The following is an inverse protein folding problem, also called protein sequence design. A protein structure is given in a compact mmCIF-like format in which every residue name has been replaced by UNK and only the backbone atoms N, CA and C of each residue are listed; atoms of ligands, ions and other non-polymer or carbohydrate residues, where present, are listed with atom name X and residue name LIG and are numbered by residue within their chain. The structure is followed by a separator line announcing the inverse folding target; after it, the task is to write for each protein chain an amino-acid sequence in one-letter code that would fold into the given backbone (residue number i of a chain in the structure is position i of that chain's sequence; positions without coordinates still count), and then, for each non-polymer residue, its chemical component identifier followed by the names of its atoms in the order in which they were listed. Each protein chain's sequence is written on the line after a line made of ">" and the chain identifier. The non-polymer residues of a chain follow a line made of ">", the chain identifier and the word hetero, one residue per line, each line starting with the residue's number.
data_IF_766222950662
#
_entry.id   IF_766222950662
#
_cell.length_a   1.000
_cell.length_b   1.000
_cell.length_c   1.000
_cell.angle_alpha   90.00
_cell.angle_beta   90.00
_cell.angle_gamma   90.00
#
_symmetry.space_group_name_H-M   'P 1'
#
loop_
_entity.id
_entity.type
_entity.pdbx_description
1 polymer ?
#
# COMPACT_ATOMS: atom_id res chain seq x y z
N UNK A 1 7.08 -54.42 39.23
CA UNK A 1 6.22 -53.62 38.72
C UNK A 1 6.84 -52.35 37.92
N UNK A 2 6.25 -51.79 36.92
CA UNK A 2 6.77 -50.31 36.16
C UNK A 2 5.96 -49.64 36.83
N UNK A 3 6.42 -48.20 37.19
CA UNK A 3 6.37 -47.32 38.09
C UNK A 3 6.50 -46.16 36.37
N UNK A 4 5.60 -45.62 36.01
CA UNK A 4 5.35 -44.61 35.26
C UNK A 4 5.17 -43.15 35.91
N UNK A 5 6.23 -42.26 36.16
CA UNK A 5 5.74 -40.53 36.72
C UNK A 5 5.94 -39.20 35.61
N UNK A 6 4.53 -39.51 35.25
CA UNK A 6 4.75 -37.82 34.34
C UNK A 6 5.41 -36.71 35.03
N UNK A 7 6.26 -36.06 34.72
CA UNK A 7 6.81 -34.56 35.52
C UNK A 7 6.15 -33.60 34.44
N UNK A 8 5.20 -32.80 34.65
CA UNK A 8 4.79 -31.53 34.11
C UNK A 8 5.32 -30.62 35.01
N UNK A 9 6.52 -29.91 33.50
CA UNK A 9 6.66 -28.90 34.29
C UNK A 9 5.96 -27.76 33.42
N UNK A 10 5.80 -26.64 34.87
CA UNK A 10 4.68 -25.72 34.54
C UNK A 10 4.96 -24.49 33.89
N UNK A 11 6.26 -24.23 33.20
CA UNK A 11 6.72 -23.63 32.06
C UNK A 11 8.05 -24.16 31.09
N UNK A 12 7.71 -24.09 30.14
CA UNK A 12 8.80 -25.02 29.13
C UNK A 12 10.12 -24.17 29.21
N UNK A 13 10.76 -25.35 28.70
CA UNK A 13 12.18 -24.59 28.94
C UNK A 13 12.68 -24.02 27.14
N UNK A 14 14.16 -23.13 27.22
CA UNK A 14 14.30 -22.76 26.60
C UNK A 14 14.86 -24.01 25.54
N UNK A 15 15.42 -25.07 25.90
CA UNK A 15 15.86 -26.05 25.14
C UNK A 15 15.38 -27.76 25.61
N UNK A 16 15.33 -28.73 24.24
CA UNK A 16 14.31 -30.02 25.15
C UNK A 16 15.47 -31.00 25.38
N UNK A 17 16.53 -30.42 25.74
CA UNK A 17 18.06 -31.28 25.73
C UNK A 17 17.46 -32.14 27.63
N UNK A 18 16.82 -31.17 28.22
CA UNK A 18 16.68 -31.71 29.66
C UNK A 18 14.84 -32.86 30.04
N UNK A 19 14.59 -32.69 28.67
CA UNK A 19 13.31 -33.16 28.35
C UNK A 19 13.21 -34.61 27.37
N UNK A 20 12.13 -35.40 27.63
CA UNK A 20 11.39 -36.47 27.05
C UNK A 20 11.45 -37.60 28.19
N UNK A 21 12.37 -38.82 27.90
CA UNK A 21 12.07 -39.97 28.19
C UNK A 21 13.19 -39.94 29.24
N UNK A 22 13.18 -40.41 30.38
CA UNK A 22 14.53 -40.50 31.38
C UNK A 22 14.32 -42.22 31.51
N UNK A 23 15.20 -42.88 31.42
CA UNK A 23 15.01 -44.68 32.41
C UNK A 23 16.11 -44.73 33.73
N UNK A 24 15.11 -45.18 34.29
CA UNK A 24 15.85 -45.62 35.50
C UNK A 24 15.80 -47.00 35.84
N UNK A 25 17.61 -47.26 36.35
CA UNK A 25 16.68 -49.33 36.85
C UNK A 25 17.42 -49.22 38.16
N UNK A 26 17.43 -49.75 39.24
CA UNK A 26 17.66 -49.60 40.52
C UNK A 26 17.88 -48.91 40.99
N UNK A 27 17.07 -47.28 40.87
CA UNK A 27 18.23 -46.20 40.98
C UNK A 27 19.04 -45.74 40.43
N UNK A 28 19.05 -46.03 39.12
CA UNK A 28 20.23 -45.04 38.60
C UNK A 28 19.79 -45.03 37.31
N UNK A 29 19.85 -43.82 36.69
CA UNK A 29 19.73 -43.28 35.26
C UNK A 29 20.38 -44.24 34.16
N UNK A 30 19.96 -44.58 33.24
CA UNK A 30 20.36 -45.44 32.44
C UNK A 30 20.27 -44.55 31.17
N UNK A 31 21.84 -44.47 30.10
CA UNK A 31 21.74 -42.69 29.15
C UNK A 31 21.50 -41.77 29.48
N UNK A 32 20.98 -41.24 28.63
CA UNK A 32 20.50 -39.47 28.83
C UNK A 32 18.92 -39.45 28.20
N UNK A 33 18.57 -38.82 29.02
CA UNK A 33 16.92 -38.05 29.32
C UNK A 33 16.57 -37.44 27.78
N UNK A 34 15.64 -37.83 26.93
CA UNK A 34 16.01 -37.29 25.45
C UNK A 34 14.39 -37.75 24.91
N UNK A 35 14.12 -37.06 23.60
CA UNK A 35 13.02 -37.74 22.84
C UNK A 35 13.58 -38.37 21.92
N UNK A 36 15.25 -38.53 21.62
CA UNK A 36 15.81 -39.87 20.75
C UNK A 36 15.68 -41.19 20.73
N UNK A 37 15.13 -41.99 21.81
CA UNK A 37 14.43 -43.03 21.88
C UNK A 37 13.15 -43.22 21.11
N UNK A 38 12.50 -42.14 21.18
CA UNK A 38 10.99 -42.11 21.19
C UNK A 38 10.66 -41.64 19.48
N UNK A 39 10.88 -42.19 18.41
CA UNK A 39 10.53 -41.72 16.95
C UNK A 39 8.85 -41.69 16.79
N UNK A 40 8.52 -41.09 16.93
CA UNK A 40 7.41 -40.82 16.98
C UNK A 40 6.91 -39.46 16.04
N UNK A 41 5.96 -39.38 15.16
CA UNK A 41 5.87 -37.65 14.57
C UNK A 41 4.84 -36.62 15.57
N UNK A 42 4.43 -37.36 16.62
CA UNK A 42 3.53 -36.76 17.92
C UNK A 42 4.40 -35.77 18.58
N UNK A 43 5.79 -35.50 18.62
CA UNK A 43 6.29 -34.71 19.21
C UNK A 43 7.60 -34.10 18.21
N UNK A 44 8.24 -32.74 17.85
CA UNK A 44 9.14 -32.38 17.15
C UNK A 44 9.72 -31.56 18.27
N UNK A 45 10.81 -31.87 18.81
CA UNK A 45 12.18 -30.90 19.30
C UNK A 45 11.72 -30.03 19.68
N UNK A 46 11.57 -29.17 18.59
CA UNK A 46 11.36 -27.65 18.79
C UNK A 46 10.70 -26.91 19.35
N UNK A 47 9.42 -27.88 19.03
CA UNK A 47 7.58 -27.12 20.20
C UNK A 47 7.76 -27.42 21.24
N UNK A 48 7.10 -26.43 22.03
CA UNK A 48 6.67 -26.37 23.26
C UNK A 48 6.86 -27.65 24.04
N UNK A 49 5.93 -28.38 23.63
CA UNK A 49 5.80 -30.27 23.96
C UNK A 49 6.73 -30.50 24.38
N UNK A 50 7.64 -30.62 23.35
CA UNK A 50 9.13 -31.70 23.36
C UNK A 50 10.23 -30.46 24.72
N UNK A 51 9.45 -29.18 24.86
CA UNK A 51 10.07 -28.36 25.85
C UNK A 51 9.70 -28.14 27.20
N UNK A 52 8.87 -28.84 27.55
CA UNK A 52 7.88 -29.26 29.14
C UNK A 52 7.74 -30.47 29.43
N UNK A 53 7.18 -31.44 28.75
CA UNK A 53 6.76 -32.40 29.17
C UNK A 53 7.98 -33.62 29.43
N UNK A 54 8.26 -34.15 30.59
CA UNK A 54 9.35 -35.29 30.73
C UNK A 54 8.84 -36.44 31.38
N UNK A 55 8.99 -37.40 31.00
CA UNK A 55 8.60 -38.76 31.26
C UNK A 55 9.27 -40.00 32.31
N UNK A 56 9.68 -40.34 33.48
CA UNK A 56 10.52 -40.58 34.12
C UNK A 56 9.99 -42.24 34.05
N UNK A 57 10.56 -43.32 33.89
CA UNK A 57 10.04 -44.62 33.54
C UNK A 57 11.44 -45.95 34.79
N UNK A 58 10.66 -46.15 35.53
CA UNK A 58 11.06 -46.76 36.62
C UNK A 58 10.96 -48.30 35.91
N UNK A 59 11.89 -48.64 35.76
CA UNK A 59 12.10 -50.14 35.67
C UNK A 59 12.89 -51.12 36.13
N UNK A 60 13.19 -51.42 37.37
CA UNK A 60 14.01 -51.89 38.53
C UNK A 60 13.52 -53.74 37.92
N UNK A 61 12.69 -54.20 37.42
CA UNK A 61 12.61 -55.63 36.78
C UNK A 61 14.30 -56.17 35.87
N UNK A 62 14.49 -54.43 35.33
CA UNK A 62 15.90 -55.15 34.08
C UNK A 62 16.64 -55.73 35.26
N UNK A 63 17.80 -56.09 34.68
CA UNK A 63 18.43 -56.45 35.49
C UNK A 63 20.02 -55.49 34.77
N UNK A 64 21.40 -56.14 35.02
CA UNK A 64 22.33 -55.49 34.69
C UNK A 64 23.20 -56.64 33.22
N UNK A 65 22.08 -57.82 33.02
CA UNK A 65 22.00 -58.41 31.58
C UNK A 65 21.79 -57.24 30.50
N UNK A 66 20.80 -56.44 30.53
CA UNK A 66 20.06 -55.45 29.70
C UNK A 66 20.93 -54.47 29.57
N UNK A 67 21.78 -54.04 30.31
CA UNK A 67 22.26 -52.72 30.30
C UNK A 67 23.91 -52.58 29.60
N UNK A 68 24.52 -51.86 29.13
CA UNK A 68 25.85 -51.77 28.84
C UNK A 68 26.87 -51.73 29.95
N UNK A 69 27.90 -52.06 30.28
CA UNK A 69 28.25 -52.21 31.39
C UNK A 69 28.93 -50.91 32.03
N UNK A 70 28.87 -49.67 31.15
CA UNK A 70 28.97 -48.13 30.84
C UNK A 70 27.52 -47.84 31.88
N UNK A 71 26.64 -48.13 31.44
CA UNK A 71 25.39 -47.50 32.07
C UNK A 71 24.91 -46.45 30.93
N UNK A 72 25.44 -46.68 29.29
CA UNK A 72 25.23 -45.83 28.66
C UNK A 72 24.19 -46.09 27.82
N UNK A 73 23.30 -47.00 27.95
CA UNK A 73 22.67 -47.66 27.11
C UNK A 73 22.10 -48.74 27.64
N UNK A 74 20.93 -49.01 26.89
CA UNK A 74 20.33 -50.54 26.68
C UNK A 74 20.96 -51.20 25.95
N UNK A 75 20.97 -52.37 25.70
CA UNK A 75 21.71 -53.33 24.94
C UNK A 75 20.28 -53.62 24.01
N UNK A 76 20.25 -53.05 22.74
CA UNK A 76 19.54 -53.03 22.12
C UNK A 76 18.82 -54.23 20.86
N UNK A 77 19.95 -55.41 20.89
CA UNK A 77 19.62 -56.86 21.03
C UNK A 77 18.87 -57.53 21.47
N UNK A 78 18.86 -57.20 23.48
CA UNK A 78 18.08 -57.63 24.20
C UNK A 78 16.62 -58.00 24.13
N UNK A 79 15.88 -59.69 24.07
CA UNK A 79 14.34 -59.33 24.06
C UNK A 79 13.71 -59.17 24.77
N UNK A 80 14.05 -58.89 26.67
CA UNK A 80 13.38 -57.96 27.10
C UNK A 80 13.22 -56.73 27.13
N UNK A 81 14.35 -55.96 26.88
CA UNK A 81 14.62 -54.71 26.50
C UNK A 81 13.89 -54.22 25.51
N UNK A 82 13.55 -54.86 24.39
CA UNK A 82 12.57 -54.37 23.07
C UNK A 82 11.02 -54.62 23.75
N UNK A 83 10.69 -55.26 24.22
CA UNK A 83 9.30 -55.85 24.65
C UNK A 83 9.52 -54.86 26.10
N UNK A 84 9.74 -54.21 26.49
CA UNK A 84 9.45 -53.41 27.57
C UNK A 84 9.54 -51.53 26.90
N UNK A 85 10.43 -51.82 25.84
CA UNK A 85 10.79 -49.93 25.50
C UNK A 85 9.23 -50.24 24.52
N UNK A 86 9.36 -50.85 23.81
CA UNK A 86 8.09 -51.37 23.50
C UNK A 86 6.52 -50.59 23.86
N UNK A 87 6.30 -51.00 25.12
CA UNK A 87 5.11 -51.49 26.39
C UNK A 87 4.89 -49.81 26.35
N UNK A 88 6.57 -49.26 26.52
CA UNK A 88 6.11 -47.91 27.79
C UNK A 88 6.12 -46.81 26.24
N UNK A 89 6.49 -47.25 25.24
CA UNK A 89 6.71 -46.38 24.28
C UNK A 89 5.42 -46.07 24.01
N UNK A 90 4.32 -47.10 23.94
CA UNK A 90 3.01 -47.30 23.46
C UNK A 90 2.42 -46.59 24.99
N UNK A 91 2.43 -46.46 25.69
CA UNK A 91 1.97 -46.28 27.25
C UNK A 91 2.31 -44.53 27.28
N UNK A 92 3.16 -43.94 27.07
CA UNK A 92 3.74 -42.99 26.98
C UNK A 92 2.85 -41.97 24.92
N UNK A 93 2.81 -42.70 24.43
CA UNK A 93 2.08 -42.20 22.84
C UNK A 93 0.33 -42.38 23.22
N UNK A 94 -0.20 -42.95 24.23
CA UNK A 94 -1.22 -42.43 24.76
C UNK A 94 -1.68 -41.63 25.86
N UNK A 95 -0.73 -41.39 26.46
CA UNK A 95 -0.78 -40.30 27.49
C UNK A 95 -0.58 -39.02 26.72
N UNK A 96 0.54 -38.90 25.73
CA UNK A 96 0.92 -37.51 24.88
C UNK A 96 -0.24 -37.39 23.80
N UNK A 97 -0.73 -38.27 23.10
CA UNK A 97 -2.12 -38.23 22.69
C UNK A 97 -3.58 -37.67 23.26
N UNK A 98 -3.50 -38.20 25.12
CA UNK A 98 -4.80 -37.76 25.36
C UNK A 98 -4.22 -35.93 25.82
N UNK A 99 -3.17 -35.82 26.04
CA UNK A 99 -2.34 -34.47 26.50
C UNK A 99 -2.65 -33.53 25.57
N UNK A 100 -2.32 -33.73 24.49
CA UNK A 100 -2.43 -32.88 23.11
C UNK A 100 -3.81 -32.90 22.70
N UNK A 101 -4.83 -34.09 22.93
CA UNK A 101 -6.15 -33.46 22.57
C UNK A 101 -7.10 -32.72 23.46
N UNK A 102 -6.19 -32.48 24.97
CA UNK A 102 -6.79 -31.55 26.27
C UNK A 102 -6.35 -30.65 25.42
N UNK A 103 -5.37 -30.36 25.45
CA UNK A 103 -4.80 -28.92 24.48
C UNK A 103 -5.40 -28.17 23.59
N UNK A 104 -5.46 -29.12 22.70
CA UNK A 104 -6.43 -29.06 21.97
C UNK A 104 -7.80 -28.34 21.65
N UNK A 105 -8.10 -28.72 22.44
CA UNK A 105 -10.10 -28.56 23.28
C UNK A 105 -9.47 -27.09 23.71
N UNK A 106 -8.48 -26.79 24.64
CA UNK A 106 -8.57 -25.64 25.04
C UNK A 106 -8.20 -24.53 24.29
N UNK A 107 -7.03 -24.68 23.63
CA UNK A 107 -6.48 -23.41 22.45
C UNK A 107 -7.98 -22.89 21.39
N UNK A 108 -8.80 -24.59 21.31
CA UNK A 108 -10.19 -23.93 20.26
C UNK A 108 -11.06 -23.42 21.14
N UNK A 109 -11.19 -23.61 22.36
CA UNK A 109 -12.30 -22.60 23.28
C UNK A 109 -11.71 -21.67 23.46
N UNK A 110 -10.28 -21.52 23.82
CA UNK A 110 -9.87 -19.64 24.25
C UNK A 110 -10.06 -18.91 22.73
N UNK A 111 -9.93 -18.99 21.93
CA UNK A 111 -9.96 -18.68 20.22
C UNK A 111 -10.73 -18.29 20.23
N UNK A 112 -11.84 -19.06 20.07
CA UNK A 112 -13.57 -19.08 19.90
C UNK A 112 -14.03 -18.13 21.09
N UNK A 113 -13.61 -18.12 22.13
CA UNK A 113 -13.87 -17.07 23.03
C UNK A 113 -13.18 -15.82 23.06
N UNK A 114 -12.52 -15.22 22.29
CA UNK A 114 -11.71 -14.32 21.75
C UNK A 114 -12.64 -13.70 20.88
N UNK A 115 -12.66 -14.47 20.01
CA UNK A 115 -13.75 -13.60 18.66
C UNK A 115 -14.86 -14.11 18.67
N UNK A 116 -15.55 -14.33 19.71
CA UNK A 116 -16.85 -14.39 19.52
C UNK A 116 -17.78 -13.51 19.53
N UNK A 117 -17.66 -12.03 19.68
CA UNK A 117 -18.33 -10.83 18.89
C UNK A 117 -18.29 -10.34 17.93
N UNK A 118 -16.90 -10.61 17.26
CA UNK A 118 -16.92 -10.66 15.82
C UNK A 118 -16.94 -11.84 14.83
N UNK A 119 -17.43 -13.20 15.19
CA UNK A 119 -17.84 -14.19 14.64
C UNK A 119 -19.22 -14.31 14.64
N UNK A 120 -20.11 -13.88 15.86
CA UNK A 120 -21.70 -13.59 16.14
C UNK A 120 -22.25 -12.39 15.07
N UNK A 121 -21.45 -11.32 14.49
CA UNK A 121 -21.92 -10.47 13.59
C UNK A 121 -21.65 -10.95 11.98
N UNK A 122 -21.27 -12.31 11.61
CA UNK A 122 -20.95 -12.59 10.48
C UNK A 122 -22.28 -13.67 10.18
N UNK A 123 -22.26 -13.72 8.66
CA UNK A 123 -23.58 -14.28 8.35
C UNK A 123 -23.30 -16.30 8.93
N UNK A 124 -24.90 -16.68 8.97
CA UNK A 124 -24.47 -18.03 9.17
C UNK A 124 -23.35 -19.21 9.16
N UNK A 125 -23.58 -18.85 7.63
CA UNK A 125 -22.46 -19.50 6.68
C UNK A 125 -21.00 -19.30 7.04
N UNK A 126 -20.72 -18.07 7.16
CA UNK A 126 -19.25 -17.84 7.50
C UNK A 126 -18.96 -17.96 9.06
N UNK A 127 -19.74 -17.94 10.06
CA UNK A 127 -19.82 -18.91 11.10
C UNK A 127 -19.36 -20.31 11.00
N UNK A 128 -19.86 -20.83 10.40
CA UNK A 128 -19.92 -22.23 10.55
C UNK A 128 -18.11 -22.71 9.49
N UNK A 129 -18.21 -22.09 8.60
CA UNK A 129 -16.66 -21.87 7.94
C UNK A 129 -15.68 -21.37 8.76
N UNK A 130 -15.84 -20.52 9.75
CA UNK A 130 -14.70 -19.89 10.92
C UNK A 130 -14.31 -21.17 11.72
N UNK A 131 -15.71 -21.80 12.23
CA UNK A 131 -16.13 -22.69 13.35
C UNK A 131 -14.91 -24.19 12.97
N UNK A 132 -15.54 -24.51 11.33
CA UNK A 132 -14.70 -25.92 10.76
C UNK A 132 -13.31 -25.24 10.22
N UNK A 133 -12.48 -24.10 9.98
CA UNK A 133 -11.62 -23.70 9.62
C UNK A 133 -11.04 -24.41 11.00
N UNK A 134 -11.13 -23.55 12.22
CA UNK A 134 -10.62 -23.44 13.50
C UNK A 134 -10.22 -24.89 13.89
N UNK A 135 -11.18 -25.62 13.87
CA UNK A 135 -11.29 -27.30 14.06
C UNK A 135 -9.99 -27.42 13.37
N UNK A 136 -10.00 -27.63 11.47
CA UNK A 136 -9.18 -28.09 10.83
C UNK A 136 -7.77 -27.57 11.60
N UNK A 137 -6.99 -26.49 11.24
CA UNK A 137 -6.35 -25.84 12.06
C UNK A 137 -5.42 -26.51 13.12
N UNK A 138 -6.28 -26.35 14.30
CA UNK A 138 -5.73 -26.87 15.51
C UNK A 138 -5.76 -28.47 15.41
N UNK A 139 -6.10 -28.90 14.47
CA UNK A 139 -6.20 -30.57 14.25
C UNK A 139 -4.86 -30.63 13.50
N UNK A 140 -4.93 -30.59 11.80
CA UNK A 140 -3.98 -30.59 11.01
C UNK A 140 -2.01 -29.70 11.14
N UNK A 141 -2.26 -28.42 12.20
CA UNK A 141 -1.25 -27.89 12.04
C UNK A 141 -0.85 -27.64 13.61
N UNK A 142 -0.54 -28.74 14.22
CA UNK A 142 0.09 -28.58 15.61
C UNK A 142 0.99 -27.70 16.31
N UNK A 143 1.89 -27.78 15.09
CA UNK A 143 3.10 -26.92 15.47
C UNK A 143 2.87 -24.98 15.39
N UNK A 144 1.44 -24.42 15.08
CA UNK A 144 1.43 -23.52 15.53
C UNK A 144 1.11 -23.36 16.60
N UNK A 145 1.80 -22.14 17.64
CA UNK A 145 1.31 -21.73 19.08
C UNK A 145 -0.26 -20.97 18.62
N UNK A 146 -0.07 -20.80 19.89
CA UNK A 146 -2.10 -20.56 20.23
C UNK A 146 -1.81 -18.86 19.61
N UNK A 147 -1.21 -18.33 19.85
CA UNK A 147 -0.99 -16.80 19.17
C UNK A 147 -1.06 -16.42 17.91
N UNK A 148 -0.11 -17.36 17.44
CA UNK A 148 -0.27 -17.41 15.74
C UNK A 148 -1.86 -17.99 15.44
N UNK A 149 -2.25 -18.90 15.64
CA UNK A 149 -3.51 -19.53 15.45
C UNK A 149 -4.84 -18.32 15.58
N UNK A 150 -4.44 -18.15 17.09
CA UNK A 150 -5.38 -16.47 16.92
C UNK A 150 -5.34 -15.88 15.97
N UNK A 151 -4.24 -14.84 15.80
CA UNK A 151 -3.62 -14.16 14.57
C UNK A 151 -4.49 -14.88 13.19
N UNK A 152 -4.23 -15.56 12.87
CA UNK A 152 -5.05 -16.33 11.46
C UNK A 152 -6.04 -16.32 11.64
N UNK A 153 -6.95 -16.99 12.98
CA UNK A 153 -8.45 -16.78 13.00
C UNK A 153 -9.02 -15.64 12.91
N UNK A 154 -8.32 -14.60 13.48
CA UNK A 154 -8.94 -12.94 13.55
C UNK A 154 -8.82 -12.45 11.95
N UNK A 155 -8.03 -12.73 11.27
CA UNK A 155 -7.55 -11.97 10.04
C UNK A 155 -9.18 -12.35 9.25
N UNK A 156 -8.91 -14.34 9.33
CA UNK A 156 -9.85 -14.95 8.94
C UNK A 156 -11.73 -14.39 9.05
N UNK A 157 -11.82 -14.10 10.45
CA UNK A 157 -13.11 -13.17 10.62
C UNK A 157 -13.05 -11.97 9.86
N UNK A 158 -12.32 -11.21 9.92
CA UNK A 158 -11.92 -10.01 9.39
C UNK A 158 -12.27 -9.96 7.70
N UNK A 159 -11.96 -10.79 7.57
CA UNK A 159 -11.77 -11.42 5.81
C UNK A 159 -12.88 -11.58 5.55
N UNK A 160 -13.97 -12.38 6.07
CA UNK A 160 -15.16 -12.53 6.00
C UNK A 160 -16.23 -11.32 6.21
N UNK A 161 -15.89 -10.51 6.88
CA UNK A 161 -16.64 -9.50 7.09
C UNK A 161 -16.17 -8.30 5.95
N UNK A 162 -15.49 -8.60 5.23
CA UNK A 162 -14.60 -7.66 4.07
C UNK A 162 -15.50 -7.59 2.69
N UNK A 163 -15.76 -6.69 2.38
CA UNK A 163 -16.00 -6.69 0.46
C UNK A 163 -15.49 -7.55 -0.20
N UNK A 164 -14.28 -7.62 -0.03
CA UNK A 164 -13.37 -8.16 -0.70
C UNK A 164 -12.89 -9.46 -0.35
N UNK A 165 -13.53 -10.22 0.73
CA UNK A 165 -13.42 -11.30 1.13
C UNK A 165 -11.84 -11.83 1.09
N UNK A 166 -11.76 -13.27 0.24
CA UNK A 166 -10.25 -13.83 0.22
C UNK A 166 -9.71 -13.48 -0.98
N UNK A 167 -9.86 -12.16 -1.52
CA UNK A 167 -8.82 -11.56 -2.79
C UNK A 167 -7.60 -11.39 -2.61
N UNK A 168 -7.47 -11.09 -0.83
CA UNK A 168 -5.94 -10.38 -0.04
C UNK A 168 -5.59 -11.71 0.03
N UNK A 169 -5.88 -13.11 0.56
CA UNK A 169 -5.38 -14.32 0.52
C UNK A 169 -4.18 -14.58 -0.97
N UNK A 170 -5.63 -14.46 -2.14
CA UNK A 170 -4.82 -14.99 -3.34
C UNK A 170 -4.07 -14.54 -3.55
N UNK A 171 -4.01 -12.72 -3.33
CA UNK A 171 -2.97 -12.01 -4.12
C UNK A 171 -1.67 -12.11 -2.95
N UNK A 172 -1.96 -12.48 -1.85
CA UNK A 172 -0.50 -13.22 -0.42
C UNK A 172 -0.09 -14.59 -0.92
N UNK A 173 -0.80 -15.46 -1.34
CA UNK A 173 -0.94 -16.98 -2.09
C UNK A 173 0.07 -16.39 -3.03
N UNK A 174 0.40 -15.79 -4.04
CA UNK A 174 1.17 -15.74 -5.59
C UNK A 174 2.47 -14.89 -5.17
N UNK A 175 2.80 -14.18 -3.65
CA UNK A 175 3.99 -13.16 -4.13
C UNK A 175 4.94 -14.55 -3.11
N UNK A 176 6.28 -14.47 -3.27
CA UNK A 176 7.14 -15.10 -3.21
C UNK A 176 7.99 -14.51 -1.86
N UNK A 177 8.90 -15.94 -1.46
CA UNK A 177 8.98 -15.15 0.25
C UNK A 177 9.83 -14.04 0.30
N UNK A 178 10.33 -13.29 -0.71
CA UNK A 178 10.87 -12.00 -0.64
C UNK A 178 10.22 -11.43 -0.96
N UNK A 179 9.10 -11.40 -1.47
CA UNK A 179 8.12 -10.05 -1.78
C UNK A 179 7.39 -9.98 -0.40
N UNK A 180 7.03 -11.23 0.46
CA UNK A 180 6.10 -11.37 1.86
C UNK A 180 7.42 -10.27 2.52
N UNK A 181 8.69 -10.75 2.41
CA UNK A 181 9.61 -10.69 3.37
C UNK A 181 9.77 -8.23 3.65
N UNK A 182 9.48 -8.41 1.86
CA UNK A 182 9.81 -6.53 1.42
C UNK A 182 8.23 -6.29 1.96
N UNK A 183 6.97 -7.11 1.98
CA UNK A 183 5.71 -6.52 2.38
C UNK A 183 5.42 -6.27 3.62
N UNK A 184 6.17 -7.29 4.62
CA UNK A 184 6.39 -6.84 6.01
C UNK A 184 7.13 -5.59 6.27
N UNK A 185 8.48 -5.62 5.43
CA UNK A 185 9.58 -4.28 5.79
C UNK A 185 8.54 -3.11 5.64
N UNK A 186 7.88 -2.90 4.38
CA UNK A 186 6.93 -1.28 4.29
C UNK A 186 5.86 -1.02 5.73
N UNK A 187 5.28 -2.50 6.30
CA UNK A 187 4.47 -2.46 7.25
C UNK A 187 4.93 -1.94 8.31
N UNK A 188 6.43 -2.18 8.53
CA UNK A 188 6.93 -1.90 9.65
C UNK A 188 7.43 -0.06 9.39
N UNK A 189 7.24 0.52 8.39
CA UNK A 189 7.39 2.16 8.12
C UNK A 189 6.35 2.55 7.82
N UNK A 190 5.23 2.04 7.00
CA UNK A 190 4.18 2.71 6.58
C UNK A 190 2.82 2.12 6.85
N UNK A 191 1.84 2.98 7.30
CA UNK A 191 0.96 2.61 7.80
C UNK A 191 -0.05 2.26 6.35
N UNK A 192 -0.98 1.57 5.99
CA UNK A 192 -1.72 1.54 5.01
C UNK A 192 -2.66 3.18 4.25
N UNK A 193 -2.89 3.81 5.34
CA UNK A 193 -3.36 4.51 5.57
C UNK A 193 -2.54 5.79 4.31
N UNK A 194 -1.14 5.96 5.13
CA UNK A 194 -0.30 6.91 4.72
C UNK A 194 1.03 6.43 2.88
N UNK A 195 0.37 4.97 3.40
CA UNK A 195 0.71 4.14 2.22
C UNK A 195 -0.05 4.79 0.84
N UNK A 196 -1.38 4.86 1.21
CA UNK A 196 -2.14 5.15 -0.04
C UNK A 196 -2.47 6.23 -0.04
N UNK A 197 -2.85 7.47 0.86
CA UNK A 197 -2.20 8.84 0.24
C UNK A 197 -1.53 9.21 -0.51
N UNK A 198 -0.04 8.59 -0.35
CA UNK A 198 0.96 9.15 -1.21
C UNK A 198 1.30 8.18 -2.45
N UNK A 199 0.50 7.42 -2.97
CA UNK A 199 0.43 6.42 -4.01
C UNK A 199 -0.16 6.87 -5.17
N UNK A 200 -1.89 7.37 -4.15
CA UNK A 200 -2.83 7.95 -4.89
C UNK A 200 -2.88 9.25 -5.55
N UNK A 201 -1.67 10.15 -4.57
CA UNK A 201 -1.17 11.21 -4.98
C UNK A 201 -0.02 11.01 -6.59
N UNK A 202 0.39 10.35 -6.42
CA UNK A 202 1.51 9.66 -7.28
C UNK A 202 0.95 9.44 -8.60
N UNK A 203 0.03 8.42 -8.20
CA UNK A 203 -1.15 7.59 -9.09
C UNK A 203 -1.74 8.51 -10.23
N UNK A 204 -2.41 9.76 -10.00
CA UNK A 204 -3.17 10.58 -10.14
C UNK A 204 -2.54 11.80 -10.60
N UNK A 205 -0.76 12.52 -10.19
CA UNK A 205 -0.15 12.96 -11.24
C UNK A 205 0.64 12.79 -12.12
N UNK A 206 0.73 11.38 -12.16
CA UNK A 206 1.06 10.86 -13.42
C UNK A 206 -0.03 10.39 -15.11
N UNK A 207 -1.14 9.88 -14.53
CA UNK A 207 -2.44 10.24 -15.07
C UNK A 207 -3.00 11.14 -15.75
N UNK A 208 -2.56 12.49 -14.87
CA UNK A 208 -2.94 13.40 -15.71
C UNK A 208 -1.82 14.13 -16.56
N UNK A 209 -0.48 13.72 -16.04
CA UNK A 209 0.33 13.89 -17.13
C UNK A 209 -0.15 12.89 -19.01
N UNK A 210 -0.15 11.54 -18.37
CA UNK A 210 -0.52 11.37 -19.76
C UNK A 210 -1.76 11.46 -20.38
N UNK A 211 -2.34 12.54 -19.75
CA UNK A 211 -4.24 12.83 -20.22
C UNK A 211 -3.66 13.99 -20.95
N UNK A 212 -3.04 15.06 -20.24
CA UNK A 212 -2.39 16.47 -21.12
C UNK A 212 -1.66 15.75 -21.82
N UNK A 213 -0.76 15.21 -22.71
CA UNK A 213 -0.40 14.10 -23.44
C UNK A 213 -0.77 14.12 -24.61
N UNK A 214 -2.07 13.16 -24.17
CA UNK A 214 -2.71 12.54 -25.31
C UNK A 214 -3.65 13.76 -25.79
N UNK A 215 -4.26 14.87 -25.21
CA UNK A 215 -4.76 15.83 -25.28
C UNK A 215 -4.20 17.28 -26.31
N UNK A 216 -2.96 17.14 -25.82
CA UNK A 216 -2.28 18.02 -26.69
C UNK A 216 -1.53 17.68 -28.12
N UNK A 217 -1.59 16.44 -28.06
CA UNK A 217 -0.83 15.90 -29.49
C UNK A 217 -2.08 15.80 -30.33
N UNK A 218 -3.48 16.15 -29.95
CA UNK A 218 -4.41 15.67 -31.09
C UNK A 218 -5.28 17.38 -31.65
N UNK A 219 -4.94 17.42 -32.53
CA UNK A 219 -5.30 18.80 -33.19
C UNK A 219 -6.98 18.54 -33.36
N UNK A 220 -7.39 17.76 -32.72
CA UNK A 220 -9.20 17.88 -32.67
C UNK A 220 -9.55 17.98 -31.50
N UNK A 221 -8.88 18.29 -29.85
CA UNK A 221 -9.29 18.35 -28.95
C UNK A 221 -9.59 20.05 -28.49
N UNK A 222 -10.48 19.62 -27.98
CA UNK A 222 -11.13 21.17 -27.77
C UNK A 222 -10.47 21.67 -26.36
N UNK A 223 -10.18 23.08 -26.55
CA UNK A 223 -9.28 23.75 -25.46
C UNK A 223 -9.70 23.73 -24.11
N UNK A 224 -11.24 24.36 -23.94
CA UNK A 224 -11.77 24.51 -23.32
C UNK A 224 -12.73 23.88 -22.33
N UNK A 225 -13.16 22.52 -23.24
CA UNK A 225 -13.64 21.99 -22.87
C UNK A 225 -12.90 20.60 -22.29
N UNK A 226 -12.07 20.62 -23.13
CA UNK A 226 -11.02 19.20 -22.68
C UNK A 226 -9.35 19.42 -21.97
N UNK A 227 -8.84 20.56 -21.89
CA UNK A 227 -7.47 20.80 -21.71
C UNK A 227 -7.40 22.01 -20.36
N UNK A 228 -8.43 22.81 -20.42
CA UNK A 228 -8.07 23.93 -19.33
C UNK A 228 -8.45 23.03 -17.68
N UNK A 229 -9.73 21.86 -17.71
CA UNK A 229 -9.47 20.99 -16.39
C UNK A 229 -8.23 20.80 -16.18
N UNK A 230 -7.23 20.11 -16.88
CA UNK A 230 -6.43 19.29 -16.53
C UNK A 230 -5.16 20.37 -16.27
N UNK A 231 -5.34 21.54 -17.07
CA UNK A 231 -4.72 22.72 -16.73
C UNK A 231 -4.70 22.78 -14.93
N UNK A 232 -5.66 23.21 -14.26
CA UNK A 232 -5.85 23.56 -13.39
C UNK A 232 -5.75 22.51 -12.18
N UNK A 233 -5.62 21.57 -12.24
CA UNK A 233 -5.07 20.41 -11.57
C UNK A 233 -3.84 19.91 -11.61
N UNK A 234 -2.80 21.16 -12.72
CA UNK A 234 -2.02 20.56 -12.80
C UNK A 234 -0.71 22.08 -12.49
N UNK A 235 -1.30 23.26 -12.10
CA UNK A 235 -0.85 24.00 -11.41
C UNK A 235 0.58 24.22 -10.90
N UNK A 236 1.02 22.50 -10.14
CA UNK A 236 2.23 22.55 -9.95
C UNK A 236 3.54 21.89 -10.60
N UNK A 237 2.94 21.62 -12.19
CA UNK A 237 4.06 21.95 -12.74
C UNK A 237 4.61 22.85 -13.25
N UNK A 238 3.68 24.55 -13.18
CA UNK A 238 4.24 25.52 -13.45
C UNK A 238 5.29 26.08 -12.50
N UNK A 239 5.18 25.50 -11.01
CA UNK A 239 6.31 25.74 -10.05
C UNK A 239 5.63 25.39 -8.32
N UNK A 240 6.23 25.05 -7.83
CA UNK A 240 6.16 24.47 -6.28
C UNK A 240 5.51 26.07 -5.28
N UNK A 241 5.89 27.33 -5.68
CA UNK A 241 5.05 27.90 -5.42
C UNK A 241 2.94 28.53 -5.80
N UNK A 242 2.91 27.42 -6.89
CA UNK A 242 1.55 27.45 -7.18
C UNK A 242 0.85 25.84 -6.84
N UNK A 243 1.41 25.04 -6.21
CA UNK A 243 0.74 24.08 -5.43
C UNK A 243 -0.18 24.72 -4.03
N UNK A 244 -0.20 25.39 -3.64
CA UNK A 244 -0.45 25.64 -2.34
C UNK A 244 -2.16 25.90 -2.28
N UNK A 245 -2.64 25.18 -1.63
CA UNK A 245 -3.92 25.42 -1.45
C UNK A 245 -4.95 26.74 -1.35
N UNK A 246 -4.38 27.39 -1.28
CA UNK A 246 -4.43 28.95 -0.94
C UNK A 246 -5.20 29.81 -2.19
N UNK A 247 -3.93 28.58 -3.95
CA UNK A 247 -4.86 29.18 -5.27
C UNK A 247 -5.92 29.19 -5.28
N UNK A 248 -7.02 30.16 -4.97
CA UNK A 248 -8.14 30.27 -5.48
C UNK A 248 -9.04 30.45 -6.35
N UNK A 249 -10.00 31.09 -6.58
CA UNK A 249 -10.63 31.53 -8.22
C UNK A 249 -11.70 32.74 -6.68
N UNK A 250 -11.18 33.79 -6.75
CA UNK A 250 -11.85 34.85 -5.93
C UNK A 250 -13.37 35.38 -7.06
N UNK A 251 -13.86 35.25 -5.89
CA UNK A 251 -15.29 35.31 -6.57
C UNK A 251 -15.60 36.84 -7.22
N UNK A 252 -15.20 37.49 -6.71
CA UNK A 252 -14.53 38.76 -7.37
C UNK A 252 -14.15 39.13 -8.94
N UNK A 253 -12.89 37.98 -9.30
CA UNK A 253 -12.35 37.61 -10.18
C UNK A 253 -13.56 37.26 -11.52
N UNK A 254 -13.96 36.30 -10.75
CA UNK A 254 -14.99 35.49 -11.35
C UNK A 254 -16.11 35.90 -11.78
N UNK A 255 -16.45 37.20 -11.47
CA UNK A 255 -17.33 38.00 -11.63
C UNK A 255 -17.02 38.95 -13.29
N UNK A 256 -15.76 39.39 -13.10
CA UNK A 256 -14.61 40.39 -14.31
C UNK A 256 -14.67 39.29 -14.87
N UNK A 257 -13.92 38.34 -14.78
CA UNK A 257 -13.93 37.14 -15.71
C UNK A 257 -14.99 36.83 -16.53
N UNK A 258 -16.55 36.88 -16.32
CA UNK A 258 -17.94 36.82 -16.78
C UNK A 258 -18.22 37.98 -17.67
N UNK A 259 -17.57 39.26 -17.21
CA UNK A 259 -17.76 40.58 -17.72
C UNK A 259 -16.91 40.43 -19.25
N UNK A 260 -15.90 40.24 -18.80
CA UNK A 260 -14.39 40.22 -19.95
C UNK A 260 -14.85 39.38 -21.35
N UNK A 261 -15.42 37.69 -21.14
CA UNK A 261 -16.04 36.69 -21.71
C UNK A 261 -17.30 36.85 -22.31
N UNK A 262 -18.09 37.66 -21.40
CA UNK A 262 -19.98 37.71 -21.85
C UNK A 262 -20.55 36.69 -21.89
N UNK A 263 -20.02 36.11 -21.01
CA UNK A 263 -20.59 34.44 -20.46
C UNK A 263 -21.38 34.25 -19.51
N UNK A 264 -22.59 33.56 -19.77
CA UNK A 264 -24.16 34.12 -18.61
C UNK A 264 -24.59 32.98 -18.44
N UNK A 265 -23.28 31.82 -18.19
CA UNK A 265 -23.90 30.56 -17.43
C UNK A 265 -23.64 30.23 -15.86
N UNK A 266 -24.46 29.36 -15.48
CA UNK A 266 -24.23 28.54 -14.23
C UNK A 266 -22.90 27.61 -14.01
N UNK A 267 -22.25 28.02 -13.19
CA UNK A 267 -21.03 26.66 -13.28
C UNK A 267 -21.31 25.52 -12.81
N UNK A 268 -20.78 24.15 -12.87
CA UNK A 268 -21.06 23.09 -12.14
C UNK A 268 -20.15 22.94 -10.64
N UNK A 269 -21.54 22.00 -10.08
CA UNK A 269 -21.47 22.19 -8.71
C UNK A 269 -20.43 21.31 -8.20
N UNK A 270 -19.45 20.88 -8.91
CA UNK A 270 -18.56 19.91 -8.43
C UNK A 270 -16.90 20.59 -8.33
N UNK A 271 -16.70 21.77 -8.71
CA UNK A 271 -15.48 22.96 -7.94
C UNK A 271 -16.46 23.95 -8.04
N UNK A 272 -16.77 25.05 -6.83
CA UNK A 272 -17.23 26.44 -7.38
C UNK A 272 -15.96 27.23 -7.12
N UNK A 273 -14.53 27.14 -6.80
CA UNK A 273 -13.87 27.27 -6.37
C UNK A 273 -12.63 28.21 -7.66
N UNK A 274 -13.42 27.86 -9.02
CA UNK A 274 -12.25 28.00 -10.15
C UNK A 274 -13.05 29.08 -11.18
N UNK A 275 -12.81 30.07 -11.82
CA UNK A 275 -12.99 30.82 -12.55
C UNK A 275 -12.25 29.88 -14.33
N UNK A 276 -12.82 28.68 -14.30
CA UNK A 276 -12.60 28.22 -15.31
C UNK A 276 -14.04 28.54 -16.52
N UNK A 277 -14.02 29.39 -17.18
CA UNK A 277 -15.13 29.70 -17.91
C UNK A 277 -15.88 28.49 -18.60
N UNK A 278 -16.53 27.49 -19.11
CA UNK A 278 -17.19 26.38 -20.22
C UNK A 278 -16.60 26.82 -21.22
N UNK A 279 -16.53 27.95 -21.79
CA UNK A 279 -16.46 28.72 -23.08
C UNK A 279 -15.07 29.28 -23.37
N UNK A 280 -14.45 29.40 -21.99
CA UNK A 280 -12.86 30.44 -21.94
C UNK A 280 -11.48 29.54 -22.38
N UNK A 281 -10.80 29.95 -22.90
CA UNK A 281 -9.37 29.26 -23.01
C UNK A 281 -8.32 29.65 -21.97
N UNK A 282 -9.04 30.51 -20.96
CA UNK A 282 -8.20 31.03 -19.95
C UNK A 282 -8.47 30.62 -18.66
N UNK A 283 -7.35 30.15 -17.85
CA UNK A 283 -7.91 29.86 -16.60
C UNK A 283 -6.71 31.19 -15.45
N UNK A 284 -7.64 31.77 -14.49
CA UNK A 284 -7.30 32.85 -13.60
C UNK A 284 -7.12 31.92 -12.86
N UNK A 285 -5.76 31.69 -11.34
CA UNK A 285 -5.62 31.18 -10.37
C UNK A 285 -5.00 32.60 -9.51
N UNK A 286 -5.67 32.81 -8.08
CA UNK A 286 -5.08 34.30 -7.44
C UNK A 286 -4.35 33.51 -6.21
N UNK A 287 -3.49 33.98 -5.77
CA UNK A 287 -3.60 33.47 -3.89
C UNK A 287 -3.28 34.99 -3.19
N UNK A 288 -4.29 35.02 -2.45
CA UNK A 288 -4.65 36.04 -1.94
C UNK A 288 -3.68 37.26 -0.92
N UNK A 289 -3.60 38.08 -0.60
CA UNK A 289 -2.38 39.32 -0.07
C UNK A 289 -3.39 39.28 1.15
N UNK A 290 -2.55 39.33 2.24
CA UNK A 290 -3.19 39.27 4.08
C UNK A 290 -2.53 40.65 4.33
N UNK A 291 -2.91 41.45 5.40
CA UNK A 291 -2.39 42.87 6.23
C UNK A 291 -1.62 42.57 6.79
N UNK A 292 -1.14 43.47 7.73
CA UNK A 292 -0.67 43.05 9.30
C UNK A 292 -1.66 43.12 10.04
N UNK A 293 -2.91 42.68 10.19
CA UNK A 293 -3.52 42.12 10.94
C UNK A 293 -4.20 40.76 10.55
N UNK A 294 -3.42 40.40 9.69
CA UNK A 294 -3.57 39.10 9.10
C UNK A 294 -5.62 38.88 8.24
N UNK A 295 -5.78 39.65 7.97
CA UNK A 295 -6.83 39.55 7.19
C UNK A 295 -6.77 39.92 5.39
N UNK A 296 -7.51 38.90 4.57
CA UNK A 296 -7.55 38.90 3.23
C UNK A 296 -7.49 40.53 2.84
N UNK A 297 -6.65 40.81 2.00
CA UNK A 297 -6.43 42.57 1.48
C UNK A 297 -6.07 42.39 -0.10
N UNK A 298 -6.83 41.93 -1.17
CA UNK A 298 -6.70 41.72 -2.84
C UNK A 298 -5.42 40.60 -2.96
N UNK A 299 -4.72 40.63 -3.90
CA UNK A 299 -4.47 39.65 -4.62
C UNK A 299 -2.58 39.67 -4.47
N UNK A 300 -1.75 38.93 -3.70
CA UNK A 300 -0.47 38.95 -3.84
C UNK A 300 -0.22 38.43 -5.20
N UNK A 301 -0.51 37.26 -5.76
CA UNK A 301 0.15 36.56 -6.79
C UNK A 301 -1.44 36.28 -7.82
N UNK A 302 -0.85 36.46 -8.60
CA UNK A 302 -2.31 36.32 -10.06
C UNK A 302 -1.10 35.26 -11.14
N UNK A 303 -1.83 34.09 -11.25
CA UNK A 303 -1.16 32.84 -12.40
C UNK A 303 -2.94 33.52 -13.20
N UNK A 304 -2.19 33.41 -15.08
CA UNK A 304 -3.09 33.23 -15.77
C UNK A 304 -2.37 32.31 -16.32
N UNK A 305 -3.32 31.68 -17.51
CA UNK A 305 -3.00 29.93 -17.77
C UNK A 305 -3.89 30.49 -19.27
N UNK A 306 -3.25 30.56 -20.49
CA UNK A 306 -3.70 31.17 -22.07
C UNK A 306 -3.46 29.54 -22.51
N UNK A 307 -4.40 28.76 -22.69
CA UNK A 307 -4.24 27.68 -23.79
C UNK A 307 -4.54 28.42 -25.00
N UNK A 308 -3.63 27.31 -26.21
CA UNK A 308 -4.05 27.48 -27.67
C UNK A 308 -4.19 26.30 -28.09
N UNK A 309 -4.89 25.86 -29.30
CA UNK A 309 -5.61 24.83 -29.75
C UNK A 309 -4.02 24.42 -30.90
N UNK A 310 -4.07 22.96 -31.08
CA UNK A 310 -2.63 22.51 -31.78
C UNK A 310 -3.05 23.00 -33.24
N UNK A 311 -1.70 24.18 -33.98
CA UNK A 311 -1.36 24.70 -34.96
C UNK A 311 -1.75 26.01 -35.01
N UNK A 312 -1.96 26.42 -33.68
CA UNK A 312 -1.46 28.26 -33.41
C UNK A 312 -0.76 28.71 -33.26
N UNK A 313 0.33 29.23 -34.03
CA UNK A 313 1.50 29.27 -33.03
C UNK A 313 1.71 30.40 -31.87
N UNK A 314 1.99 30.80 -30.89
CA UNK A 314 2.43 31.76 -29.72
C UNK A 314 3.07 32.87 -30.83
N UNK A 315 2.43 34.08 -30.68
CA UNK A 315 3.16 35.27 -30.83
C UNK A 315 2.80 36.33 -30.13
N UNK A 316 2.60 37.65 -31.08
CA UNK A 316 2.75 38.98 -30.29
C UNK A 316 1.69 39.00 -29.64
N UNK A 317 0.28 38.44 -30.55
CA UNK A 317 -1.32 38.84 -30.58
C UNK A 317 -1.61 37.87 -29.33
N UNK A 318 -1.23 36.87 -28.91
CA UNK A 318 -1.47 36.41 -27.93
C UNK A 318 -1.01 36.80 -26.58
N UNK A 319 0.12 37.20 -26.64
CA UNK A 319 1.33 38.15 -25.56
C UNK A 319 0.42 38.91 -24.66
N UNK A 320 -0.23 39.59 -26.29
CA UNK A 320 -1.21 41.04 -25.77
C UNK A 320 -2.30 41.18 -25.36
N UNK A 321 -3.28 39.75 -25.85
CA UNK A 321 -4.42 39.24 -24.83
C UNK A 321 -4.45 39.09 -23.81
N UNK A 322 -3.13 38.48 -23.40
CA UNK A 322 -3.04 37.93 -22.10
C UNK A 322 -2.97 39.53 -21.32
N UNK A 323 -1.99 39.87 -21.76
CA UNK A 323 -1.40 41.63 -21.24
C UNK A 323 -3.09 42.45 -21.65
N UNK A 324 -3.94 42.15 -21.97
CA UNK A 324 -4.94 42.54 -21.65
C UNK A 324 -5.81 42.31 -20.81
N UNK A 325 -6.32 41.66 -20.40
CA UNK A 325 -6.66 40.31 -19.29
C UNK A 325 -6.18 41.53 -18.09
N UNK A 326 -4.73 41.33 -18.05
CA UNK A 326 -4.43 42.35 -16.81
C UNK A 326 -4.64 43.77 -16.44
N UNK A 327 -4.83 44.42 -17.86
CA UNK A 327 -4.62 45.62 -17.82
C UNK A 327 -6.40 45.39 -17.39
N UNK A 328 -7.48 44.92 -18.05
CA UNK A 328 -8.71 44.79 -17.28
C UNK A 328 -8.97 44.58 -15.54
N UNK A 329 -7.91 43.91 -15.43
CA UNK A 329 -8.23 43.41 -13.61
C UNK A 329 -7.17 44.33 -13.23
N UNK A 330 -6.92 45.30 -13.57
CA UNK A 330 -6.34 46.65 -13.04
C UNK A 330 -7.04 47.41 -12.65
N UNK A 331 -7.69 48.01 -14.15
CA UNK A 331 -9.08 49.09 -14.22
C UNK A 331 -9.98 48.67 -13.27
N UNK A 332 -10.43 47.53 -13.04
CA UNK A 332 -11.58 46.82 -12.17
C UNK A 332 -10.89 47.28 -10.84
N UNK A 333 -9.69 47.25 -10.87
CA UNK A 333 -9.90 47.35 -8.98
C UNK A 333 -9.17 46.04 -8.33
N UNK A 334 -9.27 44.97 -8.98
CA UNK A 334 -9.06 43.78 -9.04
C UNK A 334 -7.66 43.25 -8.39
N UNK A 335 -6.86 43.62 -9.38
CA UNK A 335 -5.52 43.48 -8.89
C UNK A 335 -4.89 44.88 -9.37
N UNK A 336 -3.59 44.90 -8.06
CA UNK A 336 -2.59 46.41 -7.96
C UNK A 336 -1.74 46.19 -8.97
N UNK A 337 -0.74 47.25 -9.00
CA UNK A 337 0.73 47.44 -9.76
C UNK A 337 1.36 46.38 -8.52
N UNK A 338 0.92 46.40 -7.08
CA UNK A 338 2.04 45.48 -6.36
C UNK A 338 1.73 44.16 -6.23
N UNK A 339 0.80 43.63 -6.95
CA UNK A 339 0.37 42.12 -7.48
C UNK A 339 0.98 41.67 -8.29
N UNK A 340 1.88 40.54 -8.03
CA UNK A 340 2.88 39.61 -8.81
C UNK A 340 1.76 38.51 -9.84
N UNK A 341 2.12 39.31 -11.30
CA UNK A 341 1.28 38.27 -12.50
C UNK A 341 2.21 37.61 -13.14
N UNK A 342 1.80 36.08 -12.90
CA UNK A 342 2.72 35.60 -13.96
C UNK A 342 1.22 34.62 -15.53
N UNK A 343 1.49 35.01 -16.55
CA UNK A 343 0.77 34.65 -17.44
C UNK A 343 1.92 33.85 -18.43
N UNK A 344 1.37 32.43 -18.10
CA UNK A 344 1.35 31.49 -19.57
C UNK A 344 1.03 31.43 -20.15
N UNK A 345 1.36 31.42 -21.39
CA UNK A 345 0.86 31.19 -22.65
C UNK A 345 1.58 29.78 -23.25
N UNK A 346 0.56 28.31 -23.50
CA UNK A 346 0.83 27.30 -23.78
C UNK A 346 0.34 27.28 -24.72
N UNK A 347 1.25 26.49 -25.91
CA UNK A 347 0.94 25.96 -27.16
C UNK A 347 1.99 24.40 -27.97
N UNK A 348 1.73 24.45 -29.20
CA UNK A 348 2.33 23.47 -29.72
C UNK A 348 3.72 23.86 -30.30
N UNK A 349 3.50 25.06 -30.86
CA UNK A 349 4.37 26.02 -31.39
C UNK A 349 4.68 26.95 -30.78
N UNK A 350 6.11 27.91 -30.89
CA UNK A 350 6.01 29.77 -31.05
C UNK A 350 6.48 30.12 -32.20
N UNK A 351 5.85 31.24 -32.56
CA UNK A 351 6.48 31.90 -33.72
C UNK A 351 7.64 32.54 -33.83
N UNK A 352 8.51 32.56 -35.03
CA UNK A 352 9.69 33.02 -35.38
C UNK A 352 10.03 34.73 -34.41
N UNK A 353 10.92 34.14 -33.27
CA UNK A 353 11.27 35.23 -32.42
C UNK A 353 10.65 35.54 -30.94
N UNK A 354 9.51 35.17 -30.87
CA UNK A 354 8.41 35.05 -30.05
C UNK A 354 8.39 34.53 -28.73
N UNK A 355 9.83 33.50 -28.69
CA UNK A 355 10.42 32.93 -27.21
C UNK A 355 10.53 33.68 -26.38
N UNK A 356 10.81 34.51 -26.03
CA UNK A 356 11.39 35.60 -24.89
C UNK A 356 9.81 35.81 -24.16
N UNK A 357 9.82 35.95 -22.92
CA UNK A 357 9.13 36.01 -22.51
C UNK A 357 8.97 37.94 -22.62
N UNK A 358 7.31 38.39 -22.02
CA UNK A 358 7.38 39.63 -21.82
C UNK A 358 7.39 39.92 -20.85
N UNK A 359 7.99 41.34 -20.16
CA UNK A 359 8.17 41.92 -18.97
C UNK A 359 7.07 43.28 -18.71
N UNK A 360 6.52 43.34 -18.13
CA UNK A 360 5.36 44.65 -18.10
C UNK A 360 5.81 45.32 -16.65
N UNK A 361 6.76 46.18 -16.13
CA UNK A 361 7.65 46.30 -14.66
C UNK A 361 8.25 45.32 -14.36
N UNK A 362 8.43 45.31 -13.01
CA UNK A 362 8.94 44.16 -12.32
C UNK A 362 8.49 43.26 -12.07
N UNK A 363 7.13 43.18 -11.19
CA UNK A 363 5.96 42.21 -11.34
C UNK A 363 5.80 41.44 -12.09
N UNK A 364 5.29 42.06 -13.67
CA UNK A 364 4.39 41.00 -14.39
C UNK A 364 5.38 40.29 -15.55
N UNK A 365 5.26 39.31 -15.45
CA UNK A 365 5.72 38.42 -16.68
C UNK A 365 4.95 37.60 -17.29
N UNK A 366 5.12 37.98 -18.82
CA UNK A 366 4.21 36.81 -19.66
C UNK A 366 4.85 35.96 -20.40
N UNK A 367 4.59 34.71 -20.22
CA UNK A 367 5.88 33.53 -20.58
C UNK A 367 5.19 32.14 -22.03
N UNK A 368 5.68 32.61 -22.88
CA UNK A 368 4.99 31.25 -23.70
C UNK A 368 5.66 30.29 -23.71
N UNK A 369 5.48 29.21 -23.84
CA UNK A 369 5.58 27.58 -22.93
C UNK A 369 5.17 26.77 -24.26
N UNK A 370 5.96 25.57 -24.46
CA UNK A 370 5.58 24.41 -25.21
C UNK A 370 4.88 24.00 -24.57
N UNK A 371 3.59 22.74 -25.08
CA UNK A 371 3.08 21.87 -24.17
C UNK A 371 4.43 20.79 -23.97
N UNK A 372 5.05 20.55 -24.81
CA UNK A 372 6.20 19.53 -24.26
C UNK A 372 7.14 19.63 -23.33
N UNK A 373 7.21 21.37 -23.64
CA UNK A 373 8.40 21.58 -22.29
C UNK A 373 7.28 21.30 -21.30
N UNK A 374 6.35 21.79 -20.58
CA UNK A 374 5.21 21.76 -19.67
C UNK A 374 5.19 20.24 -19.70
N UNK A 375 5.03 19.16 -20.46
CA UNK A 375 5.29 17.77 -19.36
C UNK A 375 6.29 17.06 -19.28
N UNK A 376 7.45 17.77 -20.52
CA UNK A 376 8.93 17.18 -19.59
C UNK A 376 9.45 18.21 -18.48
N UNK A 377 8.99 19.42 -17.90
CA UNK A 377 8.88 20.08 -16.47
C UNK A 377 8.33 18.80 -15.32
N UNK A 378 6.50 18.34 -15.84
CA UNK A 378 6.00 17.56 -15.02
C UNK A 378 6.98 16.33 -14.87
N UNK A 379 7.48 15.65 -15.84
CA UNK A 379 8.20 14.41 -15.95
C UNK A 379 9.29 14.34 -15.02
N UNK A 380 10.45 15.27 -14.80
CA UNK A 380 11.28 15.85 -14.24
C UNK A 380 10.98 16.09 -12.72
N UNK A 381 10.13 16.90 -12.06
CA UNK A 381 9.12 17.18 -10.84
C UNK A 381 8.65 15.82 -10.47
N UNK A 382 8.31 14.89 -11.49
CA UNK A 382 7.96 13.49 -10.91
C UNK A 382 9.09 12.29 -10.65
N UNK A 383 10.21 12.72 -10.63
CA UNK A 383 11.20 12.18 -10.91
C UNK A 383 11.67 11.50 -11.85
N UNK A 384 11.00 11.39 -12.81
CA UNK A 384 10.34 10.51 -14.28
C UNK A 384 10.11 9.08 -13.79
N UNK A 385 9.27 8.94 -13.01
CA UNK A 385 8.32 8.08 -12.21
C UNK A 385 7.52 6.95 -13.41
N UNK A 386 7.28 8.12 -14.18
CA UNK A 386 6.69 7.38 -15.62
C UNK A 386 7.34 6.62 -16.49
N UNK A 387 8.64 6.61 -16.55
CA UNK A 387 9.19 5.72 -17.30
C UNK A 387 9.54 4.13 -16.42
N UNK A 388 9.48 4.25 -14.53
CA UNK A 388 9.73 3.26 -13.94
C UNK A 388 8.65 2.75 -13.64
N UNK A 389 7.37 3.07 -13.99
CA UNK A 389 6.06 3.07 -12.94
C UNK A 389 5.06 2.56 -15.02
N UNK A 390 5.52 2.70 -15.63
CA UNK A 390 4.95 2.50 -17.06
C UNK A 390 4.09 1.44 -17.48
N UNK A 391 4.46 0.52 -16.38
CA UNK A 391 3.59 -0.98 -16.34
C UNK A 391 3.09 -1.29 -15.27
N UNK A 392 2.60 -0.18 -14.39
CA UNK A 392 1.86 -0.51 -13.08
C UNK A 392 0.52 -0.72 -14.00
N UNK A 393 -0.05 -1.42 -12.62
CA UNK A 393 -1.46 -1.63 -13.43
C UNK A 393 -2.11 -0.30 -13.50
N UNK A 394 -2.35 0.44 -12.64
CA UNK A 394 -2.78 1.99 -13.12
C UNK A 394 -2.83 2.53 -14.03
N UNK A 395 -1.36 2.40 -14.46
CA UNK A 395 -1.00 2.74 -15.91
C UNK A 395 -1.55 2.47 -16.59
N UNK A 396 -1.70 1.10 -17.13
CA UNK A 396 -2.03 0.39 -18.49
C UNK A 396 -3.27 0.24 -18.23
N UNK A 397 -4.12 -0.01 -17.12
CA UNK A 397 -5.55 0.91 -17.54
C UNK A 397 -5.61 2.22 -17.69
N UNK A 398 -4.86 3.14 -17.66
CA UNK A 398 -4.75 4.44 -17.92
C UNK A 398 -4.99 4.41 -19.40
N UNK A 399 -4.41 3.75 -19.85
CA UNK A 399 -3.63 4.39 -21.67
C UNK A 399 -4.51 3.29 -22.37
N UNK A 400 -5.14 2.09 -21.50
CA UNK A 400 -5.94 1.34 -22.54
C UNK A 400 -7.43 1.67 -22.40
N UNK A 401 -7.75 2.58 -21.43
CA UNK A 401 -8.62 3.74 -21.77
C UNK A 401 -8.42 4.95 -22.41
N UNK A 402 -7.56 5.26 -23.19
CA UNK A 402 -7.20 6.06 -24.34
C UNK A 402 -6.63 6.25 -25.49
N UNK A 403 -6.76 4.53 -25.86
CA UNK A 403 -6.67 4.49 -27.11
C UNK A 403 -7.25 4.77 -28.35
N UNK A 404 -7.47 4.45 -29.31
CA UNK A 404 -6.38 4.33 -30.52
C UNK A 404 -5.08 5.71 -30.48
N UNK A 405 -4.11 5.95 -29.95
CA UNK A 405 -3.37 7.59 -30.53
C UNK A 405 -2.20 6.79 -30.88
N UNK A 406 -1.40 6.02 -30.66
CA UNK A 406 0.26 5.10 -30.26
C UNK A 406 0.63 4.94 -31.57
N UNK A 407 -0.46 4.88 -32.74
CA UNK A 407 0.36 4.72 -33.91
C UNK A 407 0.71 6.06 -34.60
N UNK A 408 0.70 7.60 -34.04
CA UNK A 408 1.29 8.76 -34.56
C UNK A 408 2.78 8.40 -33.81
N UNK A 409 3.46 7.99 -32.74
CA UNK A 409 4.61 7.98 -32.34
C UNK A 409 5.60 7.31 -33.09
N UNK A 410 4.93 6.24 -33.18
CA UNK A 410 6.06 5.15 -33.85
C UNK A 410 6.47 5.42 -35.94
N UNK A 411 5.29 6.76 -36.04
CA UNK A 411 5.53 7.01 -37.52
C UNK A 411 6.87 8.02 -37.28
N UNK A 412 7.07 9.00 -36.47
CA UNK A 412 8.04 10.44 -36.09
C UNK A 412 9.71 9.67 -35.90
N UNK A 413 9.72 8.38 -35.67
CA UNK A 413 10.98 7.59 -35.04
C UNK A 413 11.43 7.05 -36.27
N UNK A 414 11.23 6.96 -37.38
CA UNK A 414 10.81 5.76 -38.13
C UNK A 414 11.41 6.09 -39.59
N UNK A 415 11.43 8.06 -39.87
CA UNK A 415 12.04 8.05 -41.15
C UNK A 415 13.29 9.47 -40.70
N UNK A 416 14.31 8.47 -40.24
CA UNK A 416 15.94 8.86 -40.23
C UNK A 416 16.39 7.95 -40.38
N UNK A 417 16.38 7.26 -41.44
CA UNK A 417 17.93 6.58 -42.13
C UNK A 417 17.34 6.24 -43.55
#
# INVERSE_FOLDING_TARGET
>A
MISDGLLDSSRADRTSKQHGIAWWVNRRLVGEAGWNSFSDKLIDGRTEEAKRYSFVVEADFLTPAEIMPDWSSFREENAKWKTTKSIVHDCIRDELTSLLKTKRTQTRTNIASKHASTVRALPRLSQDRWNGMLTQLVERCPTLGEQQLEQVMGVLANLEMAESQYSLLEKLHNLTPSDLDSWNGLLEEWTLKSAKEALDEVSSRLKLIEEIRAKTASTDTQEVQELQPLFGEALWIFGPQFESIEFTSNKGMTRVIKELFKVTEKGSRKRPDFAVLPDSTVGFYDRPAFDEDHNQNGVDTLVIVELKKPGVPLGQEEKMQVWGYIKELREKGLVSTETRVTGFLLGDSIAPQEGEPSKHGDRTIIRPMLYNTFIGQAEKRMMNLHKRLSDAPFMTKSNAAQEPVQQVLARQNGQAL
#
